data_IF_751472838361
#
_entry.id   IF_751472838361
#
_cell.length_a   1.000
_cell.length_b   1.000
_cell.length_c   1.000
_cell.angle_alpha   90.00
_cell.angle_beta   90.00
_cell.angle_gamma   90.00
#
_symmetry.space_group_name_H-M   'P 1'
#
loop_
_entity.id
_entity.type
_entity.pdbx_description
1 polymer ?
#
# COMPACT_ATOMS: atom_id res chain seq x y z
N UNK A 1 -14.55 -3.31 30.36
CA UNK A 1 -14.71 -3.95 28.85
C UNK A 1 -13.38 -3.24 28.18
N UNK A 2 -13.14 -5.22 28.31
CA UNK A 2 -11.61 -5.34 26.95
C UNK A 2 -12.25 -5.13 25.86
N UNK A 3 -11.83 -4.20 25.35
CA UNK A 3 -11.34 -3.79 24.08
C UNK A 3 -11.08 -4.80 22.58
N UNK A 4 -11.29 -5.89 23.42
CA UNK A 4 -10.41 -7.28 22.50
C UNK A 4 -12.44 -8.10 21.94
N UNK A 5 -13.29 -7.64 22.61
CA UNK A 5 -14.62 -8.25 22.37
C UNK A 5 -15.30 -7.86 21.35
N UNK A 6 -14.97 -6.79 20.89
CA UNK A 6 -16.25 -6.44 19.28
C UNK A 6 -15.65 -6.01 18.67
N UNK A 7 -14.21 -5.93 18.45
CA UNK A 7 -13.16 -6.63 16.90
C UNK A 7 -13.57 -8.04 16.55
N UNK A 8 -13.32 -8.54 17.80
CA UNK A 8 -13.12 -10.59 17.47
C UNK A 8 -14.52 -10.58 17.04
N UNK A 9 -15.88 -9.82 17.53
CA UNK A 9 -17.03 -10.19 16.46
C UNK A 9 -17.37 -10.11 15.22
N UNK A 10 -16.75 -9.06 14.49
CA UNK A 10 -16.83 -8.39 13.17
C UNK A 10 -16.16 -9.51 12.12
N UNK A 11 -16.63 -9.83 11.27
CA UNK A 11 -16.26 -10.70 10.31
C UNK A 11 -14.58 -10.23 9.07
N UNK A 12 -13.81 -10.94 9.52
CA UNK A 12 -12.41 -10.28 8.97
C UNK A 12 -12.88 -10.03 7.16
N UNK A 13 -13.48 -10.39 6.55
CA UNK A 13 -14.09 -9.48 5.43
C UNK A 13 -14.36 -7.47 5.23
N UNK A 14 -15.43 -7.88 6.50
CA UNK A 14 -15.59 -6.41 6.94
C UNK A 14 -14.54 -5.66 8.08
N UNK A 15 -14.00 -6.11 8.61
CA UNK A 15 -12.62 -5.11 9.01
C UNK A 15 -11.37 -5.33 7.71
N UNK A 16 -11.10 -5.89 6.63
CA UNK A 16 -10.58 -5.55 5.89
C UNK A 16 -11.15 -4.45 4.58
N UNK A 17 -12.49 -4.57 4.48
CA UNK A 17 -13.00 -3.26 3.76
C UNK A 17 -12.78 -1.93 4.32
N UNK A 18 -13.41 -1.89 5.76
CA UNK A 18 -13.46 -1.06 6.84
C UNK A 18 -11.73 -0.57 6.52
N UNK A 19 -10.86 -1.85 6.93
CA UNK A 19 -9.18 -0.77 6.98
C UNK A 19 -9.17 -0.12 5.69
N UNK A 20 -9.50 -0.63 4.30
CA UNK A 20 -9.55 -0.28 2.55
C UNK A 20 -10.52 1.08 2.74
N UNK A 21 -11.52 0.84 3.25
CA UNK A 21 -12.24 2.65 3.71
C UNK A 21 -11.56 3.57 4.14
N UNK A 22 -10.96 3.36 5.40
CA UNK A 22 -9.79 4.33 6.33
C UNK A 22 -8.63 4.50 5.30
N UNK A 23 -7.79 3.61 5.01
CA UNK A 23 -6.82 3.68 4.30
C UNK A 23 -6.81 4.83 2.89
N UNK A 24 -7.85 4.90 2.30
CA UNK A 24 -8.28 5.52 1.11
C UNK A 24 -9.11 6.33 1.53
N UNK A 25 -10.22 6.90 2.38
CA UNK A 25 -10.30 7.74 2.89
C UNK A 25 -9.10 8.78 3.41
N UNK A 26 -7.90 8.09 4.34
CA UNK A 26 -6.62 8.65 4.09
C UNK A 26 -5.88 9.55 3.20
N UNK A 27 -6.19 8.86 2.21
CA UNK A 27 -5.60 8.84 0.73
C UNK A 27 -6.18 10.14 0.53
N UNK A 28 -7.78 10.50 0.43
CA UNK A 28 -8.54 11.35 -0.23
C UNK A 28 -8.36 12.42 0.56
N UNK A 29 -7.98 12.44 2.09
CA UNK A 29 -8.43 13.26 3.07
C UNK A 29 -6.63 14.28 2.56
N UNK A 30 -5.21 13.59 2.07
CA UNK A 30 -4.41 13.81 1.53
C UNK A 30 -4.44 14.71 0.20
N UNK A 31 -5.30 14.20 -0.81
CA UNK A 31 -5.49 15.07 -1.84
C UNK A 31 -5.76 16.53 -2.10
N UNK A 32 -6.59 16.69 -0.63
CA UNK A 32 -7.36 17.94 0.24
C UNK A 32 -6.07 18.73 -0.02
N UNK A 33 -4.74 18.09 0.69
CA UNK A 33 -3.47 19.18 0.84
C UNK A 33 -2.49 19.39 -0.04
N UNK A 34 -2.86 18.61 -1.24
CA UNK A 34 -2.34 18.84 -2.19
C UNK A 34 -1.65 20.41 -3.45
N UNK A 35 -3.08 21.37 -2.47
CA UNK A 35 -3.02 22.83 -2.51
C UNK A 35 -2.23 23.36 -2.00
N UNK A 36 -1.82 23.17 -1.01
CA UNK A 36 -0.72 23.64 -0.15
C UNK A 36 0.50 22.96 0.44
N UNK A 37 0.55 21.74 0.26
CA UNK A 37 1.73 20.69 0.02
C UNK A 37 1.74 20.37 -0.69
N UNK A 38 3.09 19.99 -1.33
CA UNK A 38 3.00 19.12 -2.58
C UNK A 38 2.77 17.62 -2.40
N UNK A 39 2.66 16.78 -3.54
CA UNK A 39 2.09 15.15 -2.92
C UNK A 39 3.38 14.39 -2.72
N UNK A 40 3.90 14.71 -2.62
CA UNK A 40 5.53 14.24 -2.37
C UNK A 40 5.94 14.59 -0.85
N UNK A 41 5.59 15.82 -0.39
CA UNK A 41 5.61 16.36 1.17
C UNK A 41 5.18 15.56 2.01
N UNK A 42 3.54 15.54 1.76
CA UNK A 42 2.33 15.34 2.08
C UNK A 42 2.38 13.45 2.22
N UNK A 43 3.19 12.60 1.28
CA UNK A 43 3.41 11.27 1.49
C UNK A 43 4.96 11.42 2.43
N UNK A 44 5.68 12.38 2.08
CA UNK A 44 6.73 11.94 3.24
C UNK A 44 6.28 11.98 4.88
N UNK A 45 5.73 13.56 5.16
CA UNK A 45 5.07 13.29 6.44
C UNK A 45 4.80 12.49 7.25
N UNK A 46 3.25 11.76 6.23
CA UNK A 46 2.85 10.90 6.73
C UNK A 46 3.67 9.76 7.06
N UNK A 47 4.55 9.01 6.09
CA UNK A 47 5.91 8.24 6.77
C UNK A 47 6.73 8.43 7.73
N UNK A 48 6.89 10.08 8.20
CA UNK A 48 7.94 10.56 9.22
C UNK A 48 6.33 10.24 10.01
N UNK A 49 5.33 11.07 10.65
CA UNK A 49 4.16 10.62 11.55
C UNK A 49 4.19 8.94 11.87
N UNK A 50 3.90 8.17 11.00
CA UNK A 50 4.04 6.67 10.82
C UNK A 50 5.02 6.41 11.60
N UNK A 51 6.29 6.43 11.77
CA UNK A 51 7.64 6.10 11.65
C UNK A 51 7.32 6.51 13.53
N UNK A 52 7.18 8.00 13.63
CA UNK A 52 7.54 7.87 15.07
C UNK A 52 6.12 7.72 15.57
N UNK A 53 5.05 7.02 15.36
CA UNK A 53 4.02 6.14 16.25
C UNK A 53 4.62 4.75 16.45
N UNK A 54 5.13 4.13 15.33
CA UNK A 54 5.43 2.79 15.63
C UNK A 54 6.89 2.89 16.38
N UNK A 55 7.28 3.61 16.14
CA UNK A 55 8.93 3.48 16.56
C UNK A 55 8.93 3.78 17.92
N UNK A 56 7.55 4.52 18.68
CA UNK A 56 7.50 5.09 20.02
C UNK A 56 6.46 3.68 20.44
N UNK A 57 5.76 3.32 19.66
CA UNK A 57 4.72 1.42 20.16
C UNK A 57 5.89 0.45 20.27
N UNK A 58 6.71 0.33 19.22
CA UNK A 58 7.77 -0.92 19.57
C UNK A 58 8.78 -0.95 19.62
N UNK A 59 9.50 0.30 20.27
CA UNK A 59 10.80 0.39 20.78
C UNK A 59 11.96 -0.53 20.12
N UNK A 60 12.42 -0.30 18.99
CA UNK A 60 13.14 -1.08 18.55
C UNK A 60 14.84 -0.82 19.08
N UNK A 61 15.02 0.32 19.29
CA UNK A 61 16.14 0.51 20.38
C UNK A 61 16.54 -0.75 21.58
N UNK A 62 15.49 -1.39 22.15
CA UNK A 62 15.68 -2.35 22.60
C UNK A 62 15.62 -3.58 22.59
N UNK A 63 16.48 -3.73 21.06
CA UNK A 63 16.78 -5.28 20.18
C UNK A 63 18.14 -4.44 19.85
N UNK A 64 18.87 -5.66 19.55
CA UNK A 64 20.23 -6.12 18.64
C UNK A 64 19.95 -5.69 17.11
N UNK A 65 20.69 -5.35 16.73
CA UNK A 65 20.55 -4.80 15.46
C UNK A 65 22.17 -5.18 15.07
N UNK A 66 21.79 -6.15 13.69
CA UNK A 66 23.26 -6.59 13.21
C UNK A 66 23.04 -5.50 12.04
N UNK A 67 24.52 -5.14 11.42
CA UNK A 67 24.74 -4.61 10.60
C UNK A 67 23.73 -4.60 8.83
N UNK A 68 23.48 -6.66 8.66
CA UNK A 68 22.58 -6.96 7.49
C UNK A 68 21.52 -6.43 8.01
N UNK A 69 21.13 -6.70 9.10
CA UNK A 69 19.30 -6.55 9.20
C UNK A 69 19.02 -4.66 9.11
N UNK A 70 20.03 -3.88 9.94
CA UNK A 70 19.64 -2.44 9.28
C UNK A 70 19.81 -2.03 7.58
N UNK A 71 20.72 -2.67 6.74
CA UNK A 71 20.98 -2.61 5.63
C UNK A 71 19.24 -3.16 5.01
N UNK A 72 19.00 -4.37 5.23
CA UNK A 72 18.21 -4.72 4.93
C UNK A 72 16.82 -3.89 5.15
N UNK A 73 16.85 -3.45 6.18
CA UNK A 73 15.64 -2.67 6.69
C UNK A 73 15.48 -1.42 6.22
N UNK A 74 16.43 -0.42 5.66
CA UNK A 74 16.66 0.06 4.94
C UNK A 74 16.24 0.56 3.66
N UNK A 75 16.78 -0.72 2.93
CA UNK A 75 16.12 -0.81 1.66
C UNK A 75 14.78 -1.41 1.70
N UNK A 76 14.30 -1.84 2.52
CA UNK A 76 12.94 -2.11 2.69
C UNK A 76 12.15 -0.80 2.73
N UNK A 77 13.04 -0.43 3.49
CA UNK A 77 12.29 1.31 3.75
C UNK A 77 12.01 1.82 2.55
N UNK A 78 13.54 2.44 2.02
CA UNK A 78 13.30 3.03 0.51
C UNK A 78 12.19 2.55 -0.59
N UNK A 79 12.21 1.38 -0.50
CA UNK A 79 11.28 0.42 -1.55
C UNK A 79 9.94 1.45 -0.68
N UNK A 80 9.66 1.00 0.23
CA UNK A 80 7.93 1.72 0.76
C UNK A 80 8.12 3.03 0.66
N UNK A 81 9.31 3.87 1.03
CA UNK A 81 9.31 5.64 0.55
C UNK A 81 9.24 5.66 -0.48
N UNK A 82 9.48 5.13 -1.85
CA UNK A 82 9.63 5.77 -3.26
C UNK A 82 8.47 4.91 -3.47
N UNK A 83 7.38 4.00 -3.27
CA UNK A 83 6.18 3.62 -3.23
C UNK A 83 5.32 4.54 -3.11
N UNK A 84 5.03 4.77 -1.66
CA UNK A 84 4.33 5.80 -1.25
C UNK A 84 4.38 7.39 -2.04
N UNK A 85 5.96 7.86 -1.88
CA UNK A 85 5.93 9.15 -2.44
C UNK A 85 5.32 9.28 -4.12
N UNK A 86 5.83 8.05 -5.13
CA UNK A 86 5.18 7.67 -5.95
C UNK A 86 3.52 7.46 -6.68
N UNK A 87 3.21 7.11 -5.62
CA UNK A 87 1.48 6.82 -5.08
C UNK A 87 1.09 8.44 -4.96
N UNK A 88 1.18 8.53 -4.05
CA UNK A 88 0.78 10.29 -4.16
C UNK A 88 0.78 11.12 -4.96
N UNK A 89 2.39 11.25 -6.07
CA UNK A 89 2.23 12.25 -7.04
C UNK A 89 1.03 11.65 -8.22
N UNK A 90 0.95 10.15 -8.16
CA UNK A 90 0.05 9.54 -8.78
C UNK A 90 -1.52 10.00 -8.92
N UNK A 91 -2.11 10.04 -7.57
CA UNK A 91 -3.64 10.24 -7.25
C UNK A 91 -3.59 11.73 -7.41
N UNK A 92 -2.21 12.53 -7.40
CA UNK A 92 -2.51 13.79 -7.60
C UNK A 92 -2.71 14.50 -9.19
N UNK A 93 -2.54 13.90 -9.97
CA UNK A 93 -2.86 13.49 -11.57
C UNK A 93 -3.73 12.39 -11.55
N UNK A 94 -4.01 11.30 -11.28
CA UNK A 94 -4.82 10.21 -11.43
C UNK A 94 -6.39 9.64 -11.04
N UNK A 95 -7.38 9.37 -11.12
CA UNK A 95 -8.23 8.78 -10.21
C UNK A 95 -7.69 8.16 -9.47
N UNK A 96 -8.22 8.12 -7.95
CA UNK A 96 -7.75 7.29 -7.00
C UNK A 96 -7.68 5.58 -7.55
N UNK A 97 -9.30 5.42 -8.00
CA UNK A 97 -9.15 3.87 -7.92
C UNK A 97 -8.53 3.47 -9.13
N UNK A 98 -8.54 4.30 -10.49
CA UNK A 98 -7.24 3.65 -11.49
C UNK A 98 -5.90 3.83 -10.53
N UNK A 99 -5.31 4.79 -9.93
CA UNK A 99 -4.39 4.59 -9.41
C UNK A 99 -3.91 3.27 -8.70
N UNK A 100 -4.66 2.87 -8.00
CA UNK A 100 -5.05 1.75 -7.05
C UNK A 100 -4.88 0.67 -8.06
N UNK A 101 -5.53 0.88 -8.64
CA UNK A 101 -5.59 -0.74 -9.59
C UNK A 101 -4.37 -0.69 -10.42
N UNK A 102 -3.79 0.15 -10.80
CA UNK A 102 -2.48 -0.11 -11.92
C UNK A 102 -1.48 -0.35 -10.61
N UNK A 103 -1.04 0.49 -9.80
CA UNK A 103 -0.38 0.44 -8.90
C UNK A 103 -0.51 -1.90 -8.38
N UNK A 104 -1.34 -1.96 -8.62
CA UNK A 104 -1.16 -3.57 -8.21
C UNK A 104 -0.94 -4.55 -8.95
N UNK A 105 -0.16 -4.14 -10.31
CA UNK A 105 0.70 -4.99 -11.40
C UNK A 105 2.00 -5.16 -10.84
N UNK A 106 2.40 -4.55 -9.63
CA UNK A 106 3.33 -4.90 -8.88
C UNK A 106 3.15 -6.13 -7.91
N UNK A 107 2.34 -6.48 -7.43
CA UNK A 107 2.14 -7.61 -6.55
C UNK A 107 1.73 -8.49 -7.41
N UNK A 108 0.63 -8.63 -8.67
CA UNK A 108 0.85 -9.98 -9.78
C UNK A 108 1.71 -9.88 -10.39
N UNK A 109 2.96 -8.62 -10.75
CA UNK A 109 4.05 -9.85 -11.27
C UNK A 109 5.12 -10.42 -10.25
N UNK A 110 4.54 -9.91 -9.25
CA UNK A 110 5.82 -10.63 -8.43
C UNK A 110 4.99 -12.37 -8.05
N UNK A 111 3.85 -11.98 -7.53
CA UNK A 111 2.84 -13.71 -7.65
C UNK A 111 3.57 -14.43 -8.99
N UNK A 112 3.34 -13.63 -10.14
CA UNK A 112 3.58 -14.55 -11.41
C UNK A 112 4.66 -15.22 -11.63
N UNK A 113 5.93 -14.15 -11.06
CA UNK A 113 7.13 -14.82 -11.36
C UNK A 113 7.87 -15.59 -10.65
N UNK A 114 7.08 -15.49 -9.34
CA UNK A 114 7.04 -16.65 -8.34
C UNK A 114 6.38 -17.66 -8.10
N UNK A 115 5.02 -17.72 -8.69
CA UNK A 115 4.42 -19.03 -8.84
C UNK A 115 4.48 -19.19 -10.61
N UNK A 116 4.25 -20.61 -10.25
CA UNK A 116 4.69 -22.31 -11.41
C UNK A 116 3.61 -22.15 -12.52
N UNK A 117 2.35 -21.99 -11.61
CA UNK A 117 0.93 -22.35 -12.45
C UNK A 117 0.56 -21.29 -13.26
N UNK A 118 -0.53 -22.10 -14.19
CA UNK A 118 -1.19 -20.97 -15.41
C UNK A 118 -1.65 -20.16 -14.90
N UNK A 119 -2.83 -20.21 -13.43
CA UNK A 119 -3.22 -19.04 -12.92
C UNK A 119 -2.64 -17.96 -13.30
N UNK A 120 -1.32 -18.02 -12.41
CA UNK A 120 -0.39 -16.70 -12.20
C UNK A 120 -0.26 -16.24 -13.58
N UNK A 121 0.11 -16.86 -14.65
CA UNK A 121 0.54 -16.41 -16.12
C UNK A 121 -0.78 -15.94 -16.45
N UNK A 122 -1.99 -16.22 -16.71
CA UNK A 122 -3.70 -15.67 -16.73
C UNK A 122 -3.30 -14.44 -15.99
N UNK A 123 -3.46 -14.46 -14.94
CA UNK A 123 -3.33 -13.16 -14.02
C UNK A 123 -2.47 -12.41 -14.31
N UNK A 124 -1.39 -12.33 -14.77
CA UNK A 124 -0.46 -11.06 -15.81
C UNK A 124 -1.20 -10.77 -16.71
N UNK A 125 -1.87 -11.58 -17.41
CA UNK A 125 -2.66 -11.38 -19.14
C UNK A 125 -3.61 -10.27 -18.55
N UNK A 126 -4.22 -10.68 -17.28
CA UNK A 126 -5.64 -10.16 -17.13
C UNK A 126 -4.86 -8.28 -16.38
N UNK A 127 -4.26 -8.40 -15.72
CA UNK A 127 -3.89 -7.12 -15.11
C UNK A 127 -3.58 -6.06 -16.60
N UNK A 128 -2.37 -7.02 -17.60
CA UNK A 128 -1.90 -6.21 -18.31
C UNK A 128 -3.05 -5.72 -19.17
N UNK A 129 -4.28 -5.85 -19.52
CA UNK A 129 -5.02 -5.81 -20.38
C UNK A 129 -5.83 -4.79 -19.84
N UNK A 130 -6.02 -4.54 -18.09
CA UNK A 130 -6.66 -4.05 -17.41
C UNK A 130 -5.92 -2.36 -16.97
N UNK A 131 -4.92 -2.51 -17.21
CA UNK A 131 -3.78 -1.19 -17.02
C UNK A 131 -3.98 -0.44 -18.21
N UNK A 132 -3.46 -1.60 -19.53
CA UNK A 132 -3.81 -0.91 -21.04
C UNK A 132 -4.84 -0.04 -20.96
N UNK A 133 -6.29 -0.77 -20.58
CA UNK A 133 -7.46 -0.13 -20.75
C UNK A 133 -7.80 1.09 -19.56
N UNK A 134 -7.24 1.43 -18.95
CA UNK A 134 -7.03 2.00 -17.75
C UNK A 134 -6.27 3.35 -18.22
N UNK A 135 -4.83 3.02 -18.56
CA UNK A 135 -4.11 3.84 -19.18
C UNK A 135 -4.68 4.73 -20.29
N UNK A 136 -5.24 3.74 -21.47
CA UNK A 136 -5.51 4.43 -22.46
C UNK A 136 -7.08 5.25 -22.60
N UNK A 137 -7.70 5.38 -21.35
CA UNK A 137 -8.75 6.22 -21.05
C UNK A 137 -7.99 7.04 -20.34
N UNK A 138 -7.10 7.04 -19.14
CA UNK A 138 -6.67 8.24 -18.92
C UNK A 138 -5.84 8.91 -19.77
N UNK A 139 -5.18 8.48 -20.80
CA UNK A 139 -4.89 9.40 -21.88
C UNK A 139 -5.49 10.09 -22.88
N UNK A 140 -6.56 9.69 -23.14
CA UNK A 140 -7.41 10.17 -23.94
C UNK A 140 -8.32 11.12 -23.20
N UNK A 141 -8.02 11.37 -21.64
CA UNK A 141 -9.22 12.06 -21.49
C UNK A 141 -8.45 13.48 -21.65
N UNK A 142 -7.23 13.74 -21.94
CA UNK A 142 -6.28 14.99 -21.93
C UNK A 142 -6.38 15.75 -20.88
N UNK A 143 -6.59 15.31 -19.81
CA UNK A 143 -6.07 15.68 -18.49
C UNK A 143 -4.77 15.92 -18.19
N UNK A 144 -4.45 17.35 -17.25
CA UNK A 144 -3.10 17.65 -16.97
C UNK A 144 -2.68 16.71 -16.48
N UNK A 145 -1.13 16.57 -17.05
CA UNK A 145 -0.25 15.53 -15.74
C UNK A 145 -0.52 14.35 -16.17
N UNK A 146 -1.60 13.72 -16.36
CA UNK A 146 -1.84 12.36 -17.05
C UNK A 146 -0.21 11.72 -16.76
N UNK A 147 0.45 11.52 -18.19
CA UNK A 147 1.58 11.23 -18.24
C UNK A 147 2.27 11.11 -16.95
N UNK A 148 2.50 11.86 -16.37
CA UNK A 148 3.32 12.31 -14.84
C UNK A 148 2.39 11.27 -13.92
N UNK A 149 1.43 11.04 -14.28
CA UNK A 149 0.85 10.10 -12.85
C UNK A 149 0.68 8.73 -13.30
N UNK A 150 0.85 8.61 -14.77
CA UNK A 150 1.07 7.42 -14.96
C UNK A 150 2.76 6.48 -14.99
N UNK A 151 3.10 7.31 -15.24
CA UNK A 151 4.76 7.12 -15.27
C UNK A 151 5.38 6.68 -13.42
N UNK A 152 4.55 8.35 -12.74
CA UNK A 152 4.24 7.90 -11.25
C UNK A 152 3.99 6.39 -11.00
N UNK A 153 2.86 6.13 -11.18
CA UNK A 153 2.09 4.87 -10.85
C UNK A 153 3.08 3.79 -11.09
N UNK A 154 3.14 3.76 -12.18
CA UNK A 154 4.72 2.46 -12.63
C UNK A 154 5.28 2.66 -12.18
N UNK A 155 6.02 3.92 -11.25
CA UNK A 155 7.48 4.06 -10.06
C UNK A 155 6.87 3.18 -8.82
N UNK A 156 5.74 3.69 -8.67
CA UNK A 156 4.79 2.98 -7.55
C UNK A 156 4.70 1.37 -7.45
N UNK A 157 4.25 1.09 -8.48
CA UNK A 157 3.89 -0.46 -8.68
C UNK A 157 5.03 -1.18 -8.56
N UNK A 158 6.55 -0.77 -9.04
CA UNK A 158 7.68 -1.60 -9.47
C UNK A 158 8.18 -1.58 -7.59
N UNK A 159 8.26 -0.28 -6.98
CA UNK A 159 8.74 -0.10 -5.91
C UNK A 159 7.75 -1.04 -4.99
N UNK A 160 6.27 -1.26 -5.47
CA UNK A 160 5.74 -2.39 -4.26
C UNK A 160 5.99 -3.73 -4.85
N UNK A 161 6.51 -3.88 -5.87
CA UNK A 161 7.16 -5.03 -5.75
C UNK A 161 8.37 -5.16 -5.68
N UNK A 162 9.13 -4.81 -5.40
CA UNK A 162 10.79 -4.81 -4.88
C UNK A 162 10.12 -4.72 -3.00
N UNK A 163 8.97 -3.76 -2.74
CA UNK A 163 8.90 -4.24 -0.89
C UNK A 163 8.18 -5.27 -0.70
N UNK A 164 7.56 -5.91 -1.72
CA UNK A 164 7.32 -7.42 -1.41
C UNK A 164 8.47 -8.15 -1.17
N UNK A 165 9.14 -8.43 -2.03
CA UNK A 165 10.51 -9.04 -2.55
C UNK A 165 11.13 -8.68 -1.45
N UNK A 166 11.51 -7.42 -0.92
CA UNK A 166 12.44 -7.31 0.46
C UNK A 166 11.82 -7.81 1.71
N UNK A 167 10.34 -7.24 2.07
CA UNK A 167 9.67 -8.12 2.86
C UNK A 167 9.52 -9.24 3.15
N UNK A 168 9.69 -10.30 2.51
CA UNK A 168 9.52 -11.77 2.68
C UNK A 168 11.40 -12.16 3.61
N UNK A 169 12.26 -11.16 2.88
CA UNK A 169 13.66 -11.49 3.99
C UNK A 169 13.56 -10.55 5.05
N UNK A 170 12.74 -9.85 5.60
CA UNK A 170 12.85 -9.28 6.74
C UNK A 170 11.54 -9.87 7.35
N UNK A 171 10.76 -10.37 7.64
CA UNK A 171 9.96 -11.17 7.60
C UNK A 171 10.46 -12.22 8.43
N UNK A 172 10.81 -13.33 8.05
CA UNK A 172 11.97 -14.75 8.61
C UNK A 172 12.56 -14.23 9.39
N UNK A 173 13.31 -13.22 10.25
CA UNK A 173 14.10 -12.28 10.72
C UNK A 173 13.77 -11.90 12.34
N UNK A 174 12.44 -11.93 12.56
CA UNK A 174 11.83 -11.38 13.77
C UNK A 174 10.60 -10.93 13.44
N UNK A 175 10.33 -10.06 14.52
CA UNK A 175 8.42 -9.64 14.27
C UNK A 175 8.76 -8.32 13.39
N UNK A 176 7.89 -8.52 12.28
CA UNK A 176 7.88 -7.80 11.17
C UNK A 176 7.15 -6.14 11.63
N UNK A 177 6.70 -5.96 12.78
CA UNK A 177 5.88 -4.60 12.76
C UNK A 177 7.17 -3.84 13.13
N UNK A 178 8.19 -4.12 14.10
CA UNK A 178 9.27 -3.31 14.77
C UNK A 178 10.08 -3.12 13.96
N UNK A 179 9.98 -4.20 12.70
CA UNK A 179 11.25 -3.99 11.41
C UNK A 179 10.39 -2.94 10.49
N UNK A 180 9.11 -3.20 10.33
CA UNK A 180 8.03 -2.15 9.25
C UNK A 180 8.66 -0.59 10.62
N UNK A 181 8.45 -0.49 11.61
CA UNK A 181 9.24 0.74 11.96
C UNK A 181 10.48 1.49 12.02
N UNK A 182 11.70 0.20 11.70
CA UNK A 182 12.71 0.82 11.53
C UNK A 182 13.14 1.24 9.81
N UNK A 183 12.43 0.40 9.03
CA UNK A 183 12.01 0.85 7.56
C UNK A 183 11.18 1.94 7.07
N UNK A 184 10.34 2.38 7.76
CA UNK A 184 9.97 3.92 8.06
C UNK A 184 10.66 4.71 7.96
N UNK A 185 11.58 4.87 9.64
CA UNK A 185 12.53 5.47 9.90
C UNK A 185 13.62 5.64 8.91
N UNK A 186 14.19 4.59 8.14
CA UNK A 186 15.09 4.57 6.97
C UNK A 186 14.44 5.50 5.79
N UNK A 187 12.90 5.51 5.43
CA UNK A 187 12.50 6.35 5.01
C UNK A 187 12.51 7.65 4.87
N UNK A 188 12.03 8.15 6.29
CA UNK A 188 11.79 9.25 6.31
C UNK A 188 13.21 10.11 6.63
N UNK A 189 14.12 8.88 7.06
CA UNK A 189 15.42 9.89 6.95
C UNK A 189 15.80 10.06 5.48
N UNK A 190 16.05 9.22 4.86
CA UNK A 190 16.17 9.05 3.22
C UNK A 190 15.86 10.29 2.42
N UNK A 191 14.46 10.49 2.97
CA UNK A 191 13.87 11.65 2.08
C UNK A 191 13.75 12.60 2.56
N UNK A 192 14.53 12.97 3.76
CA UNK A 192 14.55 14.27 4.24
C UNK A 192 15.27 14.87 3.51
N UNK A 193 16.38 14.74 2.87
CA UNK A 193 17.01 16.01 1.90
C UNK A 193 16.05 16.48 1.00
N UNK A 194 15.54 15.53 0.53
CA UNK A 194 14.59 15.98 -0.96
C UNK A 194 13.56 16.83 -0.45
N UNK A 195 12.72 16.34 0.94
CA UNK A 195 11.02 16.71 0.82
C UNK A 195 11.00 17.40 2.34
N UNK A 196 11.86 17.69 3.17
CA UNK A 196 11.79 18.57 4.27
C UNK A 196 11.44 19.94 3.60
N UNK A 197 12.21 20.37 2.73
CA UNK A 197 12.27 21.90 2.71
C UNK A 197 10.62 22.19 1.46
N UNK A 198 10.11 20.75 0.91
CA UNK A 198 8.69 21.42 0.18
C UNK A 198 7.46 21.04 1.38
N UNK A 199 7.98 20.46 2.33
CA UNK A 199 7.00 20.03 3.38
C UNK A 199 7.10 20.93 4.43
N UNK A 200 7.80 22.32 4.60
CA UNK A 200 7.74 23.23 5.56
C UNK A 200 6.17 23.90 5.50
N UNK A 201 5.60 24.29 4.75
CA UNK A 201 4.23 24.62 4.68
C UNK A 201 3.71 24.47 6.58
N UNK A 202 3.51 22.96 6.70
CA UNK A 202 3.22 22.35 7.48
C UNK A 202 3.15 22.98 8.52
N UNK A 203 4.32 23.42 9.00
CA UNK A 203 4.72 24.56 10.15
C UNK A 203 3.94 25.26 10.67
N UNK A 204 3.41 26.50 9.06
CA UNK A 204 2.66 27.12 9.45
C UNK A 204 1.31 27.25 10.12
N UNK A 205 0.59 26.40 9.85
CA UNK A 205 -1.00 26.30 10.29
C UNK A 205 -1.02 24.62 11.22
N UNK A 206 -1.22 24.74 12.49
CA UNK A 206 -1.40 23.50 13.21
C UNK A 206 -2.74 22.79 12.44
N UNK A 207 -3.78 23.01 11.62
CA UNK A 207 -4.85 22.50 11.43
C UNK A 207 -4.21 21.78 9.70
N UNK A 208 -2.81 21.79 9.30
CA UNK A 208 -2.23 21.03 8.38
C UNK A 208 -1.30 20.02 9.42
N UNK A 209 -0.75 20.44 10.18
CA UNK A 209 -0.18 19.43 11.38
C UNK A 209 -1.52 18.12 11.78
N UNK A 210 -2.76 19.07 12.01
CA UNK A 210 -3.39 17.71 12.28
C UNK A 210 -4.55 16.61 11.21
N UNK A 211 -4.17 17.78 10.62
CA UNK A 211 -4.59 16.83 8.97
C UNK A 211 -3.41 15.98 8.46
N UNK A 212 -1.99 16.15 8.65
CA UNK A 212 -1.05 15.04 8.07
C UNK A 212 -1.12 13.90 9.02
N UNK A 213 -1.60 14.60 10.50
CA UNK A 213 -1.16 13.32 11.71
C UNK A 213 -3.09 12.53 11.19
N UNK A 214 -4.07 12.74 10.77
CA UNK A 214 -4.96 12.58 10.82
C UNK A 214 -5.01 11.39 9.24
N UNK A 215 -4.10 11.68 8.36
CA UNK A 215 -3.80 11.45 6.92
C UNK A 215 -2.36 9.91 7.45
N UNK A 216 -1.95 10.63 8.28
CA UNK A 216 -0.74 8.84 8.75
C UNK A 216 -1.47 7.90 9.03
N UNK A 217 -2.54 8.41 10.15
CA UNK A 217 -3.23 7.20 11.29
C UNK A 217 -4.05 7.04 10.53
N UNK A 218 -5.09 7.44 9.50
CA UNK A 218 -6.22 6.98 9.04
C UNK A 218 -5.54 5.66 7.72
N UNK A 219 -4.24 6.55 6.60
CA UNK A 219 -3.68 5.20 5.56
C UNK A 219 -2.56 4.97 6.17
N UNK A 220 -2.00 4.67 7.34
CA UNK A 220 -0.44 3.63 7.80
C UNK A 220 -0.95 2.75 8.94
N UNK A 221 -1.25 4.10 10.47
CA UNK A 221 -1.75 3.25 11.14
C UNK A 221 -2.61 1.99 11.68
N UNK A 222 -3.80 2.78 11.43
CA UNK A 222 -5.40 2.12 11.50
C UNK A 222 -4.59 0.48 10.26
N UNK A 223 -4.39 1.15 9.16
CA UNK A 223 -4.98 -0.27 8.13
C UNK A 223 -3.48 -1.13 9.16
N UNK A 224 -2.71 -1.12 8.94
CA UNK A 224 -1.26 -1.98 9.41
C UNK A 224 -1.64 -3.06 10.52
N UNK A 225 -2.21 -2.16 12.03
CA UNK A 225 -2.74 -2.17 12.76
C UNK A 225 -3.98 -3.57 13.00
N UNK A 226 -5.24 -3.56 11.75
CA UNK A 226 -6.30 -4.38 10.94
C UNK A 226 -5.78 -5.22 10.57
N UNK A 227 -4.92 -4.99 9.22
CA UNK A 227 -4.14 -5.95 8.70
C UNK A 227 -3.56 -7.08 9.18
N UNK A 228 -3.15 -7.18 10.18
CA UNK A 228 -2.87 -7.82 11.24
C UNK A 228 -3.16 -8.69 11.62
N UNK A 229 -4.31 -8.53 12.56
CA UNK A 229 -5.07 -8.82 13.19
C UNK A 229 -6.41 -9.63 11.68
N UNK A 230 -6.57 -9.34 10.81
CA UNK A 230 -6.99 -10.02 9.81
C UNK A 230 -5.99 -11.17 9.28
N UNK A 231 -4.94 -11.00 8.99
CA UNK A 231 -4.25 -11.84 8.10
C UNK A 231 -3.81 -13.18 9.41
N UNK A 232 -4.11 -12.76 10.67
CA UNK A 232 -4.00 -13.74 12.08
C UNK A 232 -5.31 -14.53 11.74
N UNK A 233 -6.09 -14.06 11.82
CA UNK A 233 -7.81 -14.77 11.17
C UNK A 233 -8.28 -16.04 10.19
N UNK A 234 -7.52 -15.33 8.88
CA UNK A 234 -7.77 -15.64 7.62
C UNK A 234 -6.37 -16.59 6.92
N UNK A 235 -5.41 -16.63 7.42
CA UNK A 235 -4.29 -16.55 7.17
C UNK A 235 -4.17 -16.24 5.72
N UNK A 236 -2.49 -16.50 5.31
CA UNK A 236 -2.36 -15.70 4.21
C UNK A 236 -2.72 -15.68 2.64
N UNK A 237 -3.38 -16.70 2.83
CA UNK A 237 -4.40 -17.14 1.19
C UNK A 237 -5.58 -16.83 1.36
N UNK A 238 -6.22 -16.57 2.40
CA UNK A 238 -7.53 -15.86 2.86
C UNK A 238 -6.98 -14.33 2.73
N UNK A 239 -6.16 -13.78 2.83
CA UNK A 239 -6.16 -12.29 3.17
C UNK A 239 -5.37 -11.77 1.95
N UNK A 240 -4.90 -12.81 1.44
CA UNK A 240 -4.74 -12.58 -0.32
C UNK A 240 -5.64 -12.00 -1.19
N UNK A 241 -6.98 -13.45 -1.57
CA UNK A 241 -8.06 -12.87 -1.24
C UNK A 241 -8.92 -11.70 -1.22
N UNK A 242 -8.73 -11.26 0.16
CA UNK A 242 -9.35 -9.92 0.36
C UNK A 242 -8.64 -8.41 -0.19
N UNK A 243 -7.72 -8.78 -0.58
CA UNK A 243 -6.60 -7.80 -1.26
C UNK A 243 -7.51 -7.53 -2.60
N UNK A 244 -8.24 -8.08 -3.24
CA UNK A 244 -8.89 -8.08 -4.60
C UNK A 244 -9.76 -6.99 -4.19
N UNK A 245 -10.21 -6.92 -2.79
CA UNK A 245 -11.44 -6.00 -2.59
C UNK A 245 -10.81 -4.56 -2.53
N UNK A 246 -9.17 -4.20 -2.73
CA UNK A 246 -9.00 -3.12 -2.43
C UNK A 246 -9.01 -2.17 -3.73
N UNK A 247 -9.03 -2.30 -4.73
CA UNK A 247 -9.39 -1.29 -5.97
C UNK A 247 -10.65 -1.06 -6.22
N UNK A 248 -11.73 -2.18 -5.52
CA UNK A 248 -13.28 -1.45 -5.14
C UNK A 248 -13.44 -0.66 -4.34
N UNK A 249 -12.73 -0.73 -3.41
CA UNK A 249 -12.79 0.04 -2.19
C UNK A 249 -12.38 1.46 -2.67
N UNK A 250 -11.14 1.71 -3.05
CA UNK A 250 -10.23 2.64 -3.47
C UNK A 250 -11.56 3.58 -4.25
N UNK A 251 -12.03 2.77 -5.49
CA UNK A 251 -13.43 3.27 -6.55
C UNK A 251 -14.54 4.15 -5.60
N UNK A 252 -15.08 3.35 -4.43
CA UNK A 252 -15.91 4.07 -3.53
C UNK A 252 -15.50 5.20 -2.70
N UNK A 253 -14.37 5.27 -2.47
CA UNK A 253 -14.00 6.63 -1.80
C UNK A 253 -13.28 7.20 -2.78
N UNK A 254 -12.76 7.27 -3.76
CA UNK A 254 -13.12 8.40 -4.86
C UNK A 254 -14.10 8.61 -5.80
N UNK A 255 -15.00 7.91 -5.80
CA UNK A 255 -16.32 8.44 -5.87
C UNK A 255 -17.06 9.43 -4.99
N UNK A 256 -16.88 8.84 -4.15
CA UNK A 256 -17.70 9.82 -3.04
C UNK A 256 -17.27 10.73 -1.80
N UNK A 257 -15.67 10.86 -2.01
CA UNK A 257 -14.79 11.55 -1.26
C UNK A 257 -14.53 13.13 -2.14
N UNK A 258 -13.76 12.39 -3.68
CA UNK A 258 -13.25 13.12 -4.62
C UNK A 258 -14.54 13.07 -5.22
N UNK A 259 -15.57 12.86 -5.55
CA UNK A 259 -16.30 13.09 -6.72
C UNK A 259 -15.99 12.72 -8.23
N UNK A 260 -14.83 11.57 -8.26
CA UNK A 260 -13.97 10.30 -8.95
C UNK A 260 -14.87 9.66 -9.60
N UNK A 261 -16.03 10.00 -10.79
CA UNK A 261 -17.05 8.65 -11.21
C UNK A 261 -16.10 7.85 -12.48
N UNK A 262 -16.29 7.06 -12.01
CA UNK A 262 -15.69 5.82 -12.83
C UNK A 262 -16.44 5.93 -14.37
N UNK A 263 -15.84 5.77 -15.57
CA UNK A 263 -16.62 5.34 -17.02
C UNK A 263 -16.44 4.12 -17.06
N UNK A 264 -17.33 3.35 -17.86
CA UNK A 264 -17.59 1.82 -18.09
C UNK A 264 -16.55 1.46 -18.30
N UNK A 265 -15.15 1.91 -18.86
CA UNK A 265 -14.10 0.90 -19.59
C UNK A 265 -13.10 1.25 -18.11
N UNK A 266 -13.06 2.25 -17.50
CA UNK A 266 -12.69 1.89 -16.16
C UNK A 266 -13.21 1.10 -15.22
N UNK A 267 -14.30 0.80 -14.96
CA UNK A 267 -14.90 -0.36 -14.50
C UNK A 267 -14.60 -1.44 -14.68
N UNK A 268 -14.49 -1.68 -15.97
CA UNK A 268 -13.74 -3.05 -16.68
C UNK A 268 -12.36 -3.05 -16.50
N UNK A 269 -11.69 -2.42 -16.69
CA UNK A 269 -10.10 -2.67 -16.09
C UNK A 269 -10.20 -2.72 -14.86
N UNK A 270 -10.66 -2.22 -13.99
CA UNK A 270 -10.67 -2.44 -12.48
C UNK A 270 -11.33 -3.86 -12.18
N UNK A 271 -11.94 -4.47 -12.97
CA UNK A 271 -12.92 -5.35 -12.84
C UNK A 271 -11.60 -6.74 -12.75
N UNK A 272 -10.96 -6.61 -14.26
CA UNK A 272 -9.65 -7.41 -14.37
C UNK A 272 -9.10 -7.51 -13.66
N UNK A 273 -7.88 -6.36 -13.14
CA UNK A 273 -7.41 -6.38 -12.08
C UNK A 273 -7.63 -7.25 -10.92
N UNK A 274 -9.08 -6.56 -10.79
CA UNK A 274 -9.20 -7.67 -9.07
C UNK A 274 -9.31 -8.69 -9.47
N UNK A 275 -9.75 -9.47 -10.37
CA UNK A 275 -9.77 -11.00 -10.82
C UNK A 275 -8.29 -11.51 -10.78
N UNK A 276 -7.36 -10.76 -11.58
CA UNK A 276 -6.17 -10.72 -11.70
C UNK A 276 -5.51 -10.99 -10.04
N UNK A 277 -5.93 -10.43 -9.27
CA UNK A 277 -5.42 -10.42 -8.32
C UNK A 277 -5.95 -11.65 -7.30
N UNK A 278 -6.97 -11.82 -7.64
CA UNK A 278 -7.78 -13.04 -7.00
C UNK A 278 -7.02 -14.65 -7.38
N UNK A 279 -7.02 -14.75 -8.91
CA UNK A 279 -5.61 -15.31 -10.10
C UNK A 279 -4.60 -15.93 -8.86
N UNK A 280 -3.94 -14.70 -8.67
CA UNK A 280 -2.79 -15.06 -8.30
C UNK A 280 -1.93 -15.50 -7.33
N UNK A 281 -2.97 -15.26 -6.33
CA UNK A 281 -3.11 -15.47 -4.92
C UNK A 281 -3.63 -16.47 -4.57
N UNK A 282 -4.44 -17.21 -5.19
CA UNK A 282 -5.19 -18.56 -4.82
C UNK A 282 -4.24 -20.37 -4.46
N UNK A 283 -2.59 -19.82 -4.30
CA UNK A 283 -1.89 -20.55 -3.76
C UNK A 283 -2.20 -21.46 -2.48
N UNK A 284 -2.77 -22.76 -2.64
CA UNK A 284 -2.79 -23.62 -1.19
C UNK A 284 -1.11 -23.43 -0.85
N UNK A 285 -1.15 -23.65 0.65
CA UNK A 285 0.21 -24.07 1.34
C UNK A 285 0.46 -25.58 1.08
N UNK A 286 1.88 -25.80 0.18
CA UNK A 286 1.69 -27.43 -0.27
C UNK A 286 2.02 -27.74 1.41
N UNK A 287 1.47 -28.99 1.26
CA UNK A 287 1.39 -29.63 2.75
C UNK A 287 2.96 -30.37 2.94
N UNK A 288 3.48 -29.80 4.24
CA UNK A 288 4.54 -29.74 5.08
C UNK A 288 4.87 -31.93 4.78
N UNK A 289 5.51 -32.15 3.67
CA UNK A 289 5.40 -33.70 3.59
C UNK A 289 5.79 -34.30 4.90
N UNK A 290 5.29 -34.97 5.75
CA UNK A 290 6.61 -35.54 6.75
C UNK A 290 7.69 -36.35 6.69
N UNK A 291 8.53 -35.85 5.79
CA UNK A 291 9.82 -36.22 5.19
C UNK A 291 10.87 -35.05 5.51
N UNK A 292 10.17 -33.91 5.73
CA UNK A 292 11.28 -32.86 6.65
C UNK A 292 11.09 -32.63 8.09
N UNK A 293 10.48 -33.69 8.92
CA UNK A 293 10.35 -33.51 10.39
C UNK A 293 11.26 -34.93 10.79
N UNK A 294 12.00 -35.63 10.08
CA UNK A 294 12.87 -36.73 10.63
C UNK A 294 14.45 -36.65 10.35
N UNK A 295 14.87 -35.72 10.04
CA UNK A 295 16.42 -35.61 10.42
C UNK A 295 16.87 -34.37 11.27
#
# INVERSE_FOLDING_TARGET
>A
MRPGSVVARVPAPALFVGSGLAQYGGAALAVGLFATIPAAGVAWLRILVAAAVLLAWRRPWRLAWSRHDLVLATAFGVALGVMNVAFYIAIDHLPLGTAVAIEFVGPVTVAAVTGSGWRERSGIGLAAIGVVLLAGVTLRSDAPGATVGLVAIGVAATAWAAYIMLGRAVAVRGDGVTRLAVAMAAAALVGAPFLVARSAPVLGDWRLVAAVVGVALLSSVLPYAVEQVVLRRVGPAGFAVLLALLPATAVVVGAVALRQWPHAVELVGLALVSVAIGLTRSQRPEPVTAADAGA
#
